data_IF_566625518667
#
_entry.id   IF_566625518667
#
_cell.length_a   1.000
_cell.length_b   1.000
_cell.length_c   1.000
_cell.angle_alpha   90.00
_cell.angle_beta   90.00
_cell.angle_gamma   90.00
#
_symmetry.space_group_name_H-M   'P 1'
#
loop_
_entity.id
_entity.type
_entity.pdbx_description
1 polymer ?
#
# COMPACT_ATOMS: atom_id res chain seq x y z
N UNK A 1 -15.47 44.91 74.08
CA UNK A 1 -15.17 43.65 74.14
C UNK A 1 -15.36 42.87 72.57
N UNK A 2 -14.65 42.34 72.22
CA UNK A 2 -13.80 41.87 70.79
C UNK A 2 -15.02 40.14 70.98
N UNK A 3 -15.74 40.16 69.94
CA UNK A 3 -16.17 38.59 69.91
C UNK A 3 -15.42 38.15 68.50
N UNK A 4 -15.00 37.03 68.60
CA UNK A 4 -14.23 36.76 66.91
C UNK A 4 -15.39 35.25 66.03
N UNK A 5 -15.51 35.49 65.39
CA UNK A 5 -15.90 34.78 64.57
C UNK A 5 -15.52 34.20 63.18
N UNK A 6 -14.95 32.99 63.36
CA UNK A 6 -13.87 32.31 62.45
C UNK A 6 -14.87 31.22 62.16
N UNK A 7 -14.67 31.34 60.56
CA UNK A 7 -15.79 30.42 59.95
C UNK A 7 -14.55 30.02 58.73
N UNK A 8 -14.21 28.52 59.80
CA UNK A 8 -13.36 27.76 58.72
C UNK A 8 -14.61 27.36 57.63
N UNK A 9 -14.16 27.92 56.12
CA UNK A 9 -14.76 27.07 55.16
C UNK A 9 -13.84 25.99 54.37
N UNK A 10 -13.91 24.98 54.53
CA UNK A 10 -13.30 23.74 54.12
C UNK A 10 -13.63 23.53 52.68
N UNK A 11 -12.80 23.94 51.72
CA UNK A 11 -12.39 23.93 50.42
C UNK A 11 -12.10 22.70 49.76
N UNK A 12 -12.84 21.65 49.68
CA UNK A 12 -12.55 20.36 49.12
C UNK A 12 -12.36 20.48 47.67
N UNK A 13 -11.27 20.63 47.20
CA UNK A 13 -10.81 20.71 45.99
C UNK A 13 -10.96 18.89 45.47
N UNK A 14 -12.01 19.18 44.52
CA UNK A 14 -12.33 18.10 43.68
C UNK A 14 -11.08 17.81 42.52
N UNK A 15 -9.99 17.24 43.04
CA UNK A 15 -8.80 17.01 41.57
C UNK A 15 -9.65 16.35 40.37
N UNK A 16 -9.87 17.02 39.78
CA UNK A 16 -11.05 16.64 38.37
C UNK A 16 -9.59 16.20 37.78
N UNK A 17 -9.15 15.16 37.41
CA UNK A 17 -8.69 13.54 36.70
C UNK A 17 -9.21 13.68 35.04
N UNK A 18 -8.42 15.59 34.78
CA UNK A 18 -8.84 15.53 33.06
C UNK A 18 -8.13 14.54 32.25
N UNK A 19 -8.76 13.10 32.37
CA UNK A 19 -8.23 12.47 31.33
C UNK A 19 -7.90 13.34 29.93
N UNK A 20 -7.12 13.72 29.67
CA UNK A 20 -6.54 13.43 28.19
C UNK A 20 -6.54 12.68 27.29
N UNK A 21 -8.05 12.29 26.84
CA UNK A 21 -7.64 11.96 25.57
C UNK A 21 -6.99 12.12 24.85
N UNK A 22 -5.58 11.57 24.40
CA UNK A 22 -4.57 11.79 23.31
C UNK A 22 -5.57 11.81 22.24
N UNK A 23 -5.80 13.17 21.42
CA UNK A 23 -6.26 12.91 20.03
C UNK A 23 -5.49 12.58 19.09
N UNK A 24 -5.83 11.19 19.03
CA UNK A 24 -4.87 10.46 17.75
C UNK A 24 -4.66 11.07 16.35
N UNK A 25 -3.88 11.97 16.42
CA UNK A 25 -4.28 13.16 15.32
C UNK A 25 -4.22 12.29 13.70
N UNK A 26 -4.29 11.97 12.90
CA UNK A 26 -4.44 11.37 11.66
C UNK A 26 -3.86 12.40 10.67
N UNK A 27 -2.50 11.80 10.47
CA UNK A 27 -1.46 11.90 9.15
C UNK A 27 -2.31 12.78 8.23
N UNK A 28 -1.66 13.85 8.27
CA UNK A 28 -1.48 14.94 6.75
C UNK A 28 -1.78 13.78 5.19
N UNK A 29 -2.16 14.22 4.36
CA UNK A 29 -2.05 13.35 3.15
C UNK A 29 -0.90 13.83 2.37
N UNK A 30 0.02 13.13 1.71
CA UNK A 30 0.87 13.74 1.07
C UNK A 30 1.56 12.96 0.01
N UNK A 31 1.75 14.00 -1.18
CA UNK A 31 2.09 13.59 -2.74
C UNK A 31 2.77 12.76 -2.23
N UNK A 32 2.92 11.78 -3.05
CA UNK A 32 4.01 10.82 -3.64
C UNK A 32 4.01 10.38 -4.74
N UNK A 33 5.58 10.26 -5.59
CA UNK A 33 6.12 10.50 -6.64
C UNK A 33 6.59 8.79 -6.84
N UNK A 34 6.10 7.80 -7.69
CA UNK A 34 6.67 6.39 -8.29
C UNK A 34 7.46 6.05 -9.46
N UNK A 35 8.44 5.66 -9.46
CA UNK A 35 8.99 5.04 -10.42
C UNK A 35 9.15 3.70 -10.26
N UNK A 36 8.10 2.81 -11.27
CA UNK A 36 8.44 1.36 -11.31
C UNK A 36 8.84 0.91 -12.66
N UNK A 37 9.40 -0.47 -12.24
CA UNK A 37 9.80 -1.47 -13.25
C UNK A 37 9.58 -2.53 -12.82
N UNK A 38 10.01 -3.14 -13.80
CA UNK A 38 8.93 -4.43 -13.18
C UNK A 38 9.87 -5.51 -14.82
N UNK A 39 10.45 -6.45 -13.55
CA UNK A 39 10.97 -7.73 -14.53
C UNK A 39 9.87 -8.66 -14.78
N UNK A 40 9.58 -9.23 -16.08
CA UNK A 40 8.24 -10.01 -16.26
C UNK A 40 8.86 -11.45 -16.35
N UNK A 41 7.75 -12.54 -16.28
CA UNK A 41 8.53 -13.96 -16.25
C UNK A 41 7.95 -14.13 -17.81
N UNK A 42 8.45 -14.87 -18.51
CA UNK A 42 7.89 -15.48 -19.39
C UNK A 42 6.48 -16.52 -19.13
N UNK A 43 5.60 -16.41 -19.26
CA UNK A 43 4.24 -17.04 -19.19
C UNK A 43 3.27 -18.31 -20.57
N UNK A 44 4.47 -18.53 -21.41
CA UNK A 44 3.49 -19.35 -22.38
C UNK A 44 4.00 -20.74 -22.38
N UNK A 45 3.63 -21.60 -23.10
CA UNK A 45 3.98 -22.71 -23.19
C UNK A 45 5.05 -23.42 -23.86
N UNK A 46 5.38 -22.59 -25.20
CA UNK A 46 6.19 -23.08 -26.18
C UNK A 46 7.92 -22.60 -25.08
N UNK A 47 8.92 -23.28 -25.69
CA UNK A 47 10.52 -22.98 -25.35
C UNK A 47 10.89 -21.76 -26.35
N UNK A 48 11.41 -20.61 -25.33
CA UNK A 48 11.80 -19.80 -26.13
C UNK A 48 13.53 -19.61 -26.55
N UNK A 49 13.99 -18.74 -27.15
CA UNK A 49 15.21 -19.02 -27.19
C UNK A 49 15.90 -17.72 -26.34
N UNK A 50 17.68 -18.14 -25.87
CA UNK A 50 18.09 -17.89 -24.63
C UNK A 50 18.40 -15.95 -24.96
N UNK A 51 18.07 -14.97 -26.37
CA UNK A 51 17.74 -14.11 -26.41
C UNK A 51 16.32 -13.46 -25.51
N UNK A 52 15.40 -14.00 -25.76
CA UNK A 52 14.28 -13.84 -25.27
C UNK A 52 14.30 -14.05 -23.90
N UNK A 53 14.92 -14.70 -23.46
CA UNK A 53 15.08 -15.54 -22.08
C UNK A 53 15.56 -14.42 -21.08
N UNK A 54 17.11 -13.73 -21.80
CA UNK A 54 17.98 -12.56 -21.31
C UNK A 54 17.18 -11.30 -21.77
N UNK A 55 15.90 -11.13 -22.48
CA UNK A 55 15.11 -9.93 -22.37
C UNK A 55 13.83 -9.56 -21.36
N UNK A 56 13.47 -11.43 -20.89
CA UNK A 56 12.25 -11.36 -19.53
C UNK A 56 13.54 -11.08 -18.83
N UNK A 57 14.52 -11.73 -18.08
CA UNK A 57 15.65 -11.02 -16.97
C UNK A 57 15.49 -9.55 -16.73
N UNK A 58 15.48 -8.51 -17.80
CA UNK A 58 15.93 -7.21 -17.66
C UNK A 58 14.24 -6.54 -16.58
N UNK A 59 14.59 -5.73 -15.84
CA UNK A 59 14.03 -4.72 -15.49
C UNK A 59 13.85 -3.87 -16.61
N UNK A 60 12.25 -3.46 -16.50
CA UNK A 60 11.75 -2.40 -17.61
C UNK A 60 10.65 -1.54 -16.97
N UNK A 61 10.60 -0.03 -17.99
CA UNK A 61 9.33 0.45 -16.71
C UNK A 61 8.07 0.11 -17.46
N UNK A 62 7.17 0.16 -16.13
CA UNK A 62 6.02 -0.77 -15.91
C UNK A 62 5.33 0.43 -16.37
N UNK A 63 5.48 0.59 -18.06
CA UNK A 63 4.83 1.37 -19.09
C UNK A 63 3.17 1.29 -19.01
N UNK A 64 2.40 2.13 -18.95
CA UNK A 64 0.47 2.27 -18.74
C UNK A 64 0.02 1.44 -17.98
N UNK A 65 0.85 1.04 -16.97
CA UNK A 65 0.11 0.16 -15.97
C UNK A 65 -0.65 0.85 -14.72
N UNK A 66 -1.20 -0.14 -13.63
CA UNK A 66 -1.44 0.34 -12.80
C UNK A 66 -1.47 -0.46 -11.66
N UNK A 67 -1.27 -0.01 -10.73
CA UNK A 67 -0.88 -1.13 -9.12
C UNK A 67 -2.05 -0.36 -8.39
N UNK A 68 -2.50 -1.54 -7.42
CA UNK A 68 -3.17 -1.55 -6.63
C UNK A 68 -2.74 -1.20 -5.01
N UNK A 69 -2.96 0.14 -4.16
CA UNK A 69 -2.21 -0.01 -3.16
C UNK A 69 -3.47 -0.07 -1.98
N UNK A 70 -3.21 -1.35 -1.03
CA UNK A 70 -4.16 -1.63 -0.08
C UNK A 70 -3.52 -1.46 1.79
N UNK A 71 -4.11 -0.23 2.08
CA UNK A 71 -3.41 -0.04 4.15
C UNK A 71 -4.66 -0.99 4.63
N UNK A 72 -4.08 -2.05 5.30
CA UNK A 72 -5.05 -3.21 5.64
C UNK A 72 -5.64 -2.70 7.03
N UNK A 73 -5.01 -1.44 8.17
CA UNK A 73 -5.26 -0.68 8.81
C UNK A 73 -6.48 -0.03 9.08
N UNK A 74 -6.46 0.38 8.16
CA UNK A 74 -7.49 1.87 7.68
C UNK A 74 -8.79 1.24 6.40
N UNK A 75 -8.52 -0.46 6.31
CA UNK A 75 -9.20 -0.27 4.89
C UNK A 75 -9.44 0.42 3.77
N UNK A 76 -8.65 0.54 3.39
CA UNK A 76 -8.51 1.62 2.28
C UNK A 76 -7.67 1.11 1.19
N UNK A 77 -7.93 1.31 -0.05
CA UNK A 77 -7.27 0.86 -1.29
C UNK A 77 -7.23 2.01 -2.30
N UNK A 78 -6.39 2.42 -3.07
CA UNK A 78 -6.51 2.97 -4.15
C UNK A 78 -5.49 2.38 -5.23
N UNK A 79 -5.88 3.06 -6.50
CA UNK A 79 -5.44 2.72 -7.76
C UNK A 79 -4.30 3.83 -8.09
N UNK A 80 -2.89 2.69 -8.14
CA UNK A 80 -2.04 4.15 -8.86
C UNK A 80 -2.03 3.76 -10.42
N UNK A 81 -2.24 4.49 -11.73
CA UNK A 81 -1.97 4.92 -12.69
C UNK A 81 -0.54 5.04 -13.12
N UNK A 82 0.33 3.94 -13.96
CA UNK A 82 1.36 4.91 -14.33
C UNK A 82 1.55 5.31 -15.93
N UNK A 83 2.55 5.97 -16.11
CA UNK A 83 2.49 6.74 -17.41
C UNK A 83 3.58 6.27 -18.30
N UNK A 84 3.71 6.53 -19.74
CA UNK A 84 4.77 6.11 -20.49
C UNK A 84 5.95 5.67 -20.23
N UNK A 85 6.45 6.41 -19.35
CA UNK A 85 7.83 5.63 -18.60
C UNK A 85 7.94 5.39 -17.50
N UNK A 86 6.97 4.62 -16.76
CA UNK A 86 6.82 3.92 -15.32
C UNK A 86 6.49 4.85 -14.34
N UNK A 87 6.63 6.41 -14.47
CA UNK A 87 6.05 7.03 -13.69
C UNK A 87 4.90 7.07 -13.12
N UNK A 88 4.25 7.80 -11.97
CA UNK A 88 3.44 8.10 -11.75
C UNK A 88 3.13 9.04 -9.77
N UNK A 89 2.00 9.44 -9.84
CA UNK A 89 1.65 10.44 -8.76
C UNK A 89 0.44 10.08 -7.99
N UNK A 90 0.64 10.18 -6.78
CA UNK A 90 -0.87 9.77 -5.98
C UNK A 90 -0.79 10.29 -4.59
N UNK A 91 -1.28 10.67 -3.97
CA UNK A 91 -1.58 11.68 -2.74
C UNK A 91 -2.32 10.73 -1.87
N UNK A 92 -1.34 10.01 -0.65
CA UNK A 92 -1.64 9.70 0.67
C UNK A 92 -1.57 9.74 1.58
N UNK A 93 -2.02 8.97 2.55
CA UNK A 93 -1.87 9.26 3.89
C UNK A 93 -0.21 8.22 4.69
N UNK A 94 1.12 8.94 5.14
CA UNK A 94 1.94 8.56 5.33
C UNK A 94 1.69 7.03 5.99
N UNK A 95 1.81 5.76 5.67
CA UNK A 95 1.56 4.59 6.06
C UNK A 95 2.32 3.18 5.40
N UNK A 96 2.51 1.90 5.80
CA UNK A 96 2.54 0.61 5.49
C UNK A 96 1.21 0.46 4.30
N UNK A 97 1.78 0.06 3.28
CA UNK A 97 0.98 0.17 2.05
C UNK A 97 1.33 -1.77 1.23
N UNK A 98 0.57 -2.43 1.34
CA UNK A 98 0.80 -3.19 0.60
C UNK A 98 -0.17 -3.34 -1.34
N UNK A 99 1.53 -3.44 -1.82
CA UNK A 99 1.38 -3.20 -3.48
C UNK A 99 1.08 -4.13 -4.14
N UNK A 100 -0.03 -4.63 -5.33
CA UNK A 100 -0.03 -5.22 -5.89
C UNK A 100 -0.36 -5.13 -7.48
N UNK A 101 -0.03 -5.75 -8.39
CA UNK A 101 -0.75 -5.91 -9.81
C UNK A 101 -2.12 -5.20 -9.69
N UNK A 102 -3.17 -4.71 -10.48
CA UNK A 102 -4.16 -4.14 -10.66
C UNK A 102 -4.74 -5.37 -11.22
N UNK A 103 -4.38 -6.37 -12.01
CA UNK A 103 -4.60 -8.05 -12.84
C UNK A 103 -5.04 -8.55 -11.71
N UNK A 104 -4.37 -8.65 -10.40
CA UNK A 104 -5.01 -9.37 -9.54
C UNK A 104 -5.87 -9.19 -8.79
N UNK A 105 -6.40 -8.13 -8.72
CA UNK A 105 -7.67 -7.77 -8.00
C UNK A 105 -8.34 -7.92 -9.23
N UNK A 106 -8.37 -7.56 -10.13
CA UNK A 106 -9.43 -7.29 -11.16
C UNK A 106 -9.55 -9.10 -11.65
N UNK A 107 -8.66 -9.86 -11.92
CA UNK A 107 -8.77 -11.17 -12.09
C UNK A 107 -10.32 -11.56 -11.42
N UNK A 108 -11.14 -12.00 -12.33
CA UNK A 108 -12.06 -12.87 -11.37
C UNK A 108 -12.28 -14.43 -10.78
N UNK A 109 -13.10 -14.68 -9.65
CA UNK A 109 -12.68 -15.73 -9.10
C UNK A 109 -13.05 -16.96 -9.93
N UNK A 110 -12.36 -17.75 -10.35
CA UNK A 110 -12.17 -18.75 -10.81
C UNK A 110 -12.01 -20.14 -9.70
N UNK A 111 -13.63 -20.88 -9.38
CA UNK A 111 -13.32 -21.85 -8.13
C UNK A 111 -12.22 -23.26 -9.23
N UNK A 112 -12.45 -23.28 -10.52
CA UNK A 112 -11.38 -24.21 -11.07
C UNK A 112 -10.03 -24.37 -10.73
N UNK A 113 -9.12 -22.99 -10.58
CA UNK A 113 -8.31 -22.79 -10.33
C UNK A 113 -7.89 -22.51 -8.67
N UNK A 114 -7.25 -23.80 -8.67
CA UNK A 114 -6.94 -23.48 -6.68
C UNK A 114 -5.66 -22.97 -6.43
N UNK A 115 -5.15 -22.50 -7.12
CA UNK A 115 -3.80 -21.49 -7.17
C UNK A 115 -4.03 -20.38 -7.46
N UNK A 116 -5.43 -19.54 -7.88
CA UNK A 116 -5.59 -18.37 -8.12
C UNK A 116 -5.94 -17.34 -6.68
N UNK A 117 -6.33 -18.41 -5.39
CA UNK A 117 -6.80 -17.68 -4.20
C UNK A 117 -5.51 -17.05 -3.59
N UNK A 118 -4.52 -18.13 -3.74
CA UNK A 118 -3.32 -17.90 -3.24
C UNK A 118 -2.84 -16.32 -3.58
N UNK A 119 -2.96 -16.82 -4.93
CA UNK A 119 -1.99 -15.46 -5.95
C UNK A 119 -2.68 -14.03 -5.92
N UNK A 120 -4.10 -13.85 -6.12
CA UNK A 120 -4.85 -12.80 -5.79
C UNK A 120 -4.42 -11.98 -4.24
N UNK A 121 -4.23 -13.30 -3.06
CA UNK A 121 -3.59 -12.55 -1.67
C UNK A 121 -2.18 -12.28 -1.34
N UNK A 122 -1.57 -13.05 -2.48
CA UNK A 122 -0.17 -11.70 -2.02
C UNK A 122 0.50 -10.84 -2.90
N UNK A 123 0.57 -9.68 -1.83
CA UNK A 123 1.10 -8.48 -2.46
C UNK A 123 2.75 -9.36 -3.33
N UNK A 124 2.45 -7.63 -4.48
CA UNK A 124 3.43 -7.92 -4.86
C UNK A 124 5.10 -7.36 -3.96
N UNK A 125 4.63 -6.48 -3.72
CA UNK A 125 5.58 -5.81 -2.97
C UNK A 125 4.91 -5.45 -1.29
N UNK A 126 5.87 -4.89 -0.35
CA UNK A 126 5.13 -3.60 0.79
C UNK A 126 6.01 -2.76 0.81
N UNK A 127 5.27 -1.26 1.03
CA UNK A 127 5.65 0.00 1.17
C UNK A 127 5.70 0.84 2.22
N UNK A 128 6.58 1.23 3.00
CA UNK A 128 6.51 2.49 4.03
C UNK A 128 6.26 3.72 3.25
N UNK A 129 5.30 4.33 3.29
CA UNK A 129 5.13 5.90 2.81
C UNK A 129 5.70 6.34 4.02
N UNK A 130 6.28 7.33 3.83
CA UNK A 130 7.05 8.27 5.22
C UNK A 130 7.04 9.90 4.37
N UNK A 131 6.37 10.71 5.05
CA UNK A 131 6.32 12.34 4.51
C UNK A 131 8.28 12.53 4.77
N UNK A 132 9.32 12.26 4.87
CA UNK A 132 10.39 12.68 4.47
C UNK A 132 11.09 11.92 3.09
N UNK A 133 10.67 10.92 2.40
CA UNK A 133 10.40 10.21 1.56
C UNK A 133 9.47 10.44 0.38
N UNK A 134 9.29 11.62 -0.38
CA UNK A 134 8.14 11.43 -1.54
C UNK A 134 8.34 10.85 -2.91
N UNK A 135 9.82 10.66 -3.10
CA UNK A 135 9.84 9.81 -3.99
C UNK A 135 10.61 8.31 -3.84
N UNK A 136 9.72 7.52 -4.64
CA UNK A 136 9.81 5.91 -4.92
C UNK A 136 10.21 5.46 -6.25
N UNK A 137 11.31 4.68 -5.89
CA UNK A 137 11.63 3.63 -6.78
C UNK A 137 11.35 2.29 -6.65
N UNK A 138 10.32 1.27 -7.06
CA UNK A 138 9.53 0.60 -7.20
C UNK A 138 10.27 -0.74 -8.47
N UNK A 139 10.83 -1.37 -7.47
CA UNK A 139 11.67 -3.09 -8.83
C UNK A 139 11.04 -3.98 -8.03
N UNK A 140 9.77 -4.41 -9.10
CA UNK A 140 8.73 -5.59 -9.28
C UNK A 140 9.01 -6.56 -9.80
N UNK A 141 8.46 -7.93 -9.75
CA UNK A 141 8.59 -9.36 -10.57
C UNK A 141 7.40 -9.63 -10.79
N UNK A 142 7.03 -9.58 -11.86
CA UNK A 142 5.44 -9.75 -12.32
C UNK A 142 5.50 -11.32 -12.94
N UNK A 143 5.44 -12.34 -12.03
CA UNK A 143 4.76 -13.43 -12.72
C UNK A 143 3.66 -14.26 -13.25
N UNK A 144 3.42 -15.57 -13.65
CA UNK A 144 2.01 -15.63 -14.64
C UNK A 144 1.17 -15.61 -13.67
N UNK A 145 0.13 -15.17 -14.56
CA UNK A 145 -1.59 -15.00 -13.96
C UNK A 145 -1.84 -16.74 -13.49
N UNK A 146 -1.71 -17.29 -12.58
CA UNK A 146 -2.56 -18.74 -12.21
C UNK A 146 -4.08 -18.96 -12.76
N UNK A 147 -4.63 -17.83 -12.39
CA UNK A 147 -6.13 -17.61 -12.65
C UNK A 147 -6.68 -17.95 -14.02
N UNK A 148 -5.67 -17.68 -14.71
CA UNK A 148 -6.00 -18.22 -16.38
C UNK A 148 -5.49 -19.20 -17.55
N UNK A 149 -5.56 -20.09 -18.18
CA UNK A 149 -5.23 -20.94 -18.69
C UNK A 149 -3.84 -19.91 -19.63
N UNK A 150 -2.63 -20.91 -19.59
CA UNK A 150 -1.59 -20.86 -20.65
C UNK A 150 -1.53 -19.82 -22.03
N UNK A 151 -1.33 -18.89 -21.84
CA UNK A 151 -1.56 -18.28 -23.46
C UNK A 151 -0.41 -18.95 -24.67
N UNK A 152 -1.09 -19.48 -25.28
CA UNK A 152 -0.79 -20.30 -26.52
C UNK A 152 0.33 -19.71 -27.28
#
# INVERSE_FOLDING_TARGET
MRTYKTLFILSVTALGAGCKTAQKTVPAKTEFVFRVQVQEKYCGGARISDEMQLDFEKQKPFRNGDLMLVNDARKDSVRLFLNADGSGRLTLQPALYKVFFAEKIDTPDRADMRSCPDWKSRADTIIDLSPARTSLELQLYKGCNPCLPARP
#
